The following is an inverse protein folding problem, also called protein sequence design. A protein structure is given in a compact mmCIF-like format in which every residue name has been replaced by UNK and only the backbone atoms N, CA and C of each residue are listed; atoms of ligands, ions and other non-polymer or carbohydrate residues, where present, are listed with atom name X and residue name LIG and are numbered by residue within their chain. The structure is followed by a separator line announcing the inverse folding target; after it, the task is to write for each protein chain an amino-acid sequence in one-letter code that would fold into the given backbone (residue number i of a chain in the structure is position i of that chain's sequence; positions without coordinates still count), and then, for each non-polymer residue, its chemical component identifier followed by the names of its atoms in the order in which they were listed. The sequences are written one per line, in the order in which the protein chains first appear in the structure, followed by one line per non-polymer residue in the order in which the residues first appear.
data_IF_304392967392
#
_entry.id   IF_304392967392
#
_cell.length_a   1.000
_cell.length_b   1.000
_cell.length_c   1.000
_cell.angle_alpha   90.00
_cell.angle_beta   90.00
_cell.angle_gamma   90.00
#
_symmetry.space_group_name_H-M   'P 1'
#
loop_
_entity.id
_entity.type
_entity.pdbx_description
1 polymer ?
#
# COMPACT_ATOMS: atom_id res chain seq x y z
N UNK A 1 3.83 12.48 -34.90
CA UNK A 1 4.73 12.10 -34.82
C UNK A 1 4.42 10.86 -34.00
N UNK A 2 4.87 10.07 -34.75
CA UNK A 2 5.10 8.48 -33.98
C UNK A 2 6.01 7.51 -34.22
N UNK A 3 6.90 8.52 -33.36
CA UNK A 3 8.51 7.67 -33.08
C UNK A 3 7.96 6.52 -31.85
N UNK A 4 8.37 5.54 -32.01
CA UNK A 4 8.36 4.58 -30.80
C UNK A 4 7.87 3.04 -31.86
N UNK A 5 6.50 3.16 -32.48
CA UNK A 5 6.31 1.65 -33.27
C UNK A 5 7.08 1.10 -34.35
N UNK A 6 8.38 1.23 -34.02
CA UNK A 6 9.30 -0.18 -34.71
C UNK A 6 8.89 -1.43 -33.94
N UNK A 7 9.44 -2.70 -34.57
CA UNK A 7 9.46 -3.83 -34.15
C UNK A 7 11.04 -3.65 -33.19
N UNK A 8 10.45 -3.97 -32.00
CA UNK A 8 12.03 -3.39 -31.31
C UNK A 8 11.86 -2.46 -30.47
N UNK A 9 11.57 -1.19 -30.92
CA UNK A 9 11.49 -0.18 -30.12
C UNK A 9 10.69 0.10 -28.93
N UNK A 10 11.67 0.28 -27.74
CA UNK A 10 11.09 0.02 -26.16
C UNK A 10 12.25 -0.33 -25.62
N UNK A 11 12.40 -0.09 -24.47
CA UNK A 11 13.04 -0.77 -23.24
C UNK A 11 12.47 -2.37 -23.08
N UNK A 12 13.64 -3.33 -23.55
CA UNK A 12 13.48 -4.63 -23.08
C UNK A 12 12.99 -4.82 -21.57
N UNK A 13 12.28 -5.39 -21.43
CA UNK A 13 11.18 -5.90 -20.44
C UNK A 13 12.56 -6.36 -19.36
N UNK A 14 12.84 -5.73 -18.47
CA UNK A 14 13.88 -6.30 -17.47
C UNK A 14 13.42 -7.28 -17.10
N UNK A 15 13.82 -8.55 -16.38
CA UNK A 15 14.48 -9.97 -16.30
C UNK A 15 13.06 -10.03 -15.05
N UNK A 16 13.18 -8.96 -13.81
CA UNK A 16 11.86 -9.09 -13.02
C UNK A 16 10.66 -8.74 -14.13
N UNK A 17 10.07 -8.02 -14.51
CA UNK A 17 9.31 -7.34 -15.82
C UNK A 17 8.96 -8.88 -16.31
N UNK A 18 9.31 -9.54 -16.84
CA UNK A 18 9.12 -11.12 -17.51
C UNK A 18 8.94 -11.82 -16.29
N UNK A 19 9.72 -12.43 -15.53
CA UNK A 19 8.52 -12.84 -14.33
C UNK A 19 7.29 -12.56 -13.72
N UNK A 20 7.32 -11.46 -13.71
CA UNK A 20 5.74 -11.04 -13.51
C UNK A 20 5.18 -11.35 -14.01
N UNK A 21 5.12 -11.12 -15.60
CA UNK A 21 4.06 -11.77 -16.70
C UNK A 21 3.89 -13.11 -16.24
N UNK A 22 5.02 -14.23 -16.21
CA UNK A 22 4.89 -15.65 -16.11
C UNK A 22 4.46 -15.94 -14.80
N UNK A 23 4.47 -15.60 -13.90
CA UNK A 23 3.80 -15.36 -12.55
C UNK A 23 2.28 -15.11 -12.46
N UNK A 24 1.85 -14.13 -13.30
CA UNK A 24 0.52 -13.58 -14.17
C UNK A 24 -0.32 -14.89 -14.56
N UNK A 25 0.19 -15.22 -15.29
CA UNK A 25 0.04 -16.32 -15.94
C UNK A 25 -0.49 -17.50 -15.52
N UNK A 26 0.84 -17.79 -14.83
CA UNK A 26 0.63 -19.38 -13.85
C UNK A 26 -0.60 -19.15 -12.98
N UNK A 27 -0.72 -17.80 -12.24
CA UNK A 27 -2.36 -17.54 -10.92
C UNK A 27 -3.19 -17.63 -11.77
N UNK A 28 -3.48 -16.86 -13.15
CA UNK A 28 -4.59 -16.71 -14.13
C UNK A 28 -5.03 -18.29 -14.98
N UNK A 29 -3.75 -19.12 -14.68
CA UNK A 29 -4.68 -20.68 -15.29
C UNK A 29 -5.17 -21.26 -13.98
N UNK A 30 -4.18 -21.00 -12.83
CA UNK A 30 -4.76 -22.12 -11.53
C UNK A 30 -6.07 -21.57 -11.07
N UNK A 31 -6.48 -20.16 -11.16
CA UNK A 31 -7.56 -20.04 -10.87
C UNK A 31 -8.51 -20.36 -11.51
N UNK A 32 -8.54 -20.43 -13.27
CA UNK A 32 -9.65 -21.05 -14.05
C UNK A 32 -9.43 -22.54 -13.49
N UNK A 33 -8.54 -23.39 -13.78
CA UNK A 33 -8.82 -24.54 -12.77
C UNK A 33 -9.43 -24.75 -11.57
N UNK A 34 -9.48 -24.53 -10.62
CA UNK A 34 -9.89 -23.91 -9.28
C UNK A 34 -11.14 -23.60 -9.20
N UNK A 35 -11.81 -22.62 -10.00
CA UNK A 35 -12.64 -21.79 -10.17
C UNK A 35 -13.87 -22.79 -10.42
N UNK A 36 -14.01 -23.82 -11.74
CA UNK A 36 -14.93 -24.54 -11.62
C UNK A 36 -15.69 -25.54 -10.85
N UNK A 37 -15.01 -26.53 -10.36
CA UNK A 37 -15.65 -26.99 -9.02
C UNK A 37 -15.81 -26.57 -7.88
N UNK A 38 -15.42 -25.42 -7.84
CA UNK A 38 -15.98 -24.53 -6.32
C UNK A 38 -17.79 -23.83 -7.03
N UNK A 39 -17.82 -23.61 -8.30
CA UNK A 39 -19.16 -22.68 -8.94
C UNK A 39 -19.97 -23.78 -9.19
N UNK A 40 -19.68 -25.26 -9.64
CA UNK A 40 -20.43 -26.33 -9.57
C UNK A 40 -21.29 -26.72 -8.48
N UNK A 41 -20.16 -26.61 -7.39
CA UNK A 41 -21.08 -27.10 -5.31
C UNK A 41 -22.11 -25.60 -5.55
N UNK A 42 -21.59 -24.46 -5.48
CA UNK A 42 -22.54 -23.60 -5.23
C UNK A 42 -23.94 -23.53 -6.42
N UNK A 43 -23.52 -23.86 -7.31
CA UNK A 43 -24.93 -24.16 -7.97
C UNK A 43 -25.51 -25.46 -8.11
N UNK A 44 -25.13 -26.56 -7.10
CA UNK A 44 -26.09 -27.19 -6.57
C UNK A 44 -26.82 -27.29 -5.05
N UNK A 45 -25.81 -25.80 -4.55
CA UNK A 45 -26.57 -25.93 -3.22
C UNK A 45 -27.70 -24.63 -3.25
N UNK A 46 -27.61 -23.98 -4.91
CA UNK A 46 -28.23 -22.55 -4.93
C UNK A 46 -29.60 -23.35 -5.65
N UNK A 47 -29.41 -24.18 -6.07
CA UNK A 47 -30.72 -25.36 -6.80
C UNK A 47 -31.53 -25.98 -5.90
N UNK A 48 -30.79 -25.86 -4.85
CA UNK A 48 -31.16 -26.65 -3.27
C UNK A 48 -31.94 -25.47 -2.74
N UNK A 49 -31.78 -24.58 -2.87
CA UNK A 49 -32.70 -23.31 -2.15
C UNK A 49 -31.69 -22.46 -1.08
N UNK A 50 -30.19 -22.94 -1.08
CA UNK A 50 -29.51 -22.04 -0.34
C UNK A 50 -29.06 -20.82 -0.84
N UNK A 51 -29.40 -19.63 -0.17
CA UNK A 51 -29.84 -18.06 -0.68
C UNK A 51 -28.11 -17.57 -0.63
N UNK A 52 -27.32 -18.34 0.19
CA UNK A 52 -25.80 -17.78 0.43
C UNK A 52 -25.21 -18.17 -0.67
N UNK A 53 -25.57 -19.70 -1.32
CA UNK A 53 -25.07 -19.86 -2.26
C UNK A 53 -25.26 -18.90 -3.68
N UNK A 54 -26.81 -18.60 -3.53
CA UNK A 54 -26.77 -18.05 -4.93
C UNK A 54 -25.79 -16.45 -4.67
N UNK A 55 -26.34 -15.84 -3.54
CA UNK A 55 -25.67 -14.02 -3.10
C UNK A 55 -24.15 -14.49 -3.66
N UNK A 56 -23.47 -15.90 -3.00
CA UNK A 56 -22.02 -16.04 -3.61
C UNK A 56 -21.45 -16.14 -4.69
N UNK A 57 -22.91 -16.32 -5.95
CA UNK A 57 -22.78 -16.86 -6.84
C UNK A 57 -22.55 -15.52 -7.65
N UNK A 58 -23.67 -14.53 -7.59
CA UNK A 58 -24.04 -13.39 -8.22
C UNK A 58 -22.62 -12.41 -7.68
N UNK A 59 -22.13 -12.52 -6.43
CA UNK A 59 -20.88 -11.68 -5.88
C UNK A 59 -19.55 -12.09 -6.98
N UNK A 60 -19.62 -13.21 -7.68
CA UNK A 60 -18.72 -13.78 -8.49
C UNK A 60 -18.60 -12.93 -9.30
N UNK A 61 -20.11 -13.52 -10.40
CA UNK A 61 -20.10 -13.24 -11.25
C UNK A 61 -20.23 -11.56 -11.99
N UNK A 62 -20.76 -10.45 -10.92
CA UNK A 62 -20.81 -9.69 -11.56
C UNK A 62 -20.33 -8.11 -10.53
N UNK A 63 -19.01 -8.92 -9.08
CA UNK A 63 -18.68 -8.29 -8.26
C UNK A 63 -19.56 -8.01 -7.30
N UNK A 64 -18.94 -7.80 -5.78
CA UNK A 64 -19.61 -7.22 -4.66
C UNK A 64 -19.93 -5.75 -4.56
N UNK A 65 -21.08 -5.14 -4.74
CA UNK A 65 -21.39 -3.91 -4.58
C UNK A 65 -20.59 -3.16 -3.85
N UNK A 66 -19.88 -1.85 -4.35
CA UNK A 66 -18.65 -1.31 -4.02
C UNK A 66 -19.71 -0.50 -2.13
N UNK A 67 -19.54 -0.95 -1.01
CA UNK A 67 -19.47 -0.20 0.01
C UNK A 67 -18.44 1.17 -0.06
N UNK A 68 -19.41 1.56 0.12
CA UNK A 68 -19.29 3.14 0.58
C UNK A 68 -18.60 3.50 2.26
N UNK A 69 -17.21 3.18 2.10
CA UNK A 69 -16.31 3.57 3.68
C UNK A 69 -16.84 4.82 3.60
N UNK A 70 -17.47 5.48 4.64
CA UNK A 70 -17.47 6.98 4.91
C UNK A 70 -15.88 6.80 5.89
N UNK A 71 -14.67 6.90 5.56
CA UNK A 71 -13.75 7.38 6.26
C UNK A 71 -13.86 8.75 6.96
N UNK A 72 -14.63 8.17 7.98
CA UNK A 72 -14.70 9.65 9.34
C UNK A 72 -12.95 9.51 10.07
N UNK A 73 -11.91 11.02 9.04
CA UNK A 73 -11.21 11.04 9.80
C UNK A 73 -11.72 11.65 11.60
N UNK A 74 -11.70 11.12 12.20
CA UNK A 74 -12.06 12.11 13.26
C UNK A 74 -10.76 12.10 13.70
N UNK A 75 -10.48 13.46 13.47
CA UNK A 75 -10.02 14.90 14.09
C UNK A 75 -9.98 14.58 15.43
N UNK A 76 -9.79 13.53 15.67
CA UNK A 76 -9.49 13.43 17.47
C UNK A 76 -8.34 14.83 17.82
N UNK A 77 -7.93 15.44 17.75
CA UNK A 77 -6.91 16.01 18.69
C UNK A 77 -6.81 15.64 20.10
N UNK A 78 -6.37 14.70 19.63
CA UNK A 78 -5.56 13.68 20.98
C UNK A 78 -4.82 14.63 21.71
N UNK A 79 -5.52 15.02 22.76
CA UNK A 79 -4.62 15.89 23.86
C UNK A 79 -3.24 15.60 24.09
N UNK A 80 -2.54 16.64 23.53
CA UNK A 80 -1.14 16.13 23.51
C UNK A 80 -0.44 16.03 24.51
N UNK A 81 0.12 14.94 25.33
CA UNK A 81 0.16 15.21 26.60
C UNK A 81 0.96 16.32 26.72
N UNK A 82 1.21 16.72 28.19
CA UNK A 82 2.17 18.37 28.22
C UNK A 82 3.40 17.44 27.73
N UNK A 83 4.25 16.38 28.07
CA UNK A 83 5.18 15.47 27.37
C UNK A 83 5.28 15.80 25.75
N UNK A 84 3.97 15.36 25.31
CA UNK A 84 4.35 15.73 23.76
C UNK A 84 4.79 16.55 23.40
N UNK A 85 4.16 17.63 23.84
CA UNK A 85 4.15 19.23 23.60
C UNK A 85 5.60 19.89 23.88
N UNK A 86 6.42 18.95 24.89
CA UNK A 86 7.81 19.53 25.37
C UNK A 86 8.34 19.07 24.92
N UNK A 87 8.32 17.58 23.93
CA UNK A 87 9.09 16.98 22.94
C UNK A 87 9.46 17.63 21.49
N UNK A 88 7.86 17.81 21.46
CA UNK A 88 7.66 18.74 19.96
C UNK A 88 8.74 20.05 20.20
N UNK A 89 8.33 21.16 21.62
CA UNK A 89 9.36 22.15 21.66
C UNK A 89 10.77 22.21 21.60
N UNK A 90 11.41 21.36 22.28
CA UNK A 90 12.62 20.65 21.66
C UNK A 90 13.13 20.31 20.74
N UNK A 91 12.19 19.18 19.53
CA UNK A 91 12.59 19.04 18.73
C UNK A 91 12.51 20.47 17.68
N UNK A 92 11.94 21.22 17.55
CA UNK A 92 11.42 22.61 16.91
C UNK A 92 13.10 23.56 17.44
N UNK A 93 13.06 23.57 18.65
CA UNK A 93 14.68 23.72 18.81
C UNK A 93 16.00 23.36 18.40
N UNK A 94 15.91 21.52 18.71
CA UNK A 94 17.35 21.62 17.78
C UNK A 94 16.58 21.87 16.27
N UNK A 95 15.77 21.46 15.77
CA UNK A 95 15.78 21.84 14.25
C UNK A 95 16.05 23.25 13.80
N UNK A 96 15.79 24.18 14.52
CA UNK A 96 16.26 25.85 14.15
C UNK A 96 17.90 25.98 14.63
N UNK A 97 18.43 24.71 15.58
CA UNK A 97 19.79 25.37 15.84
C UNK A 97 20.78 24.67 14.67
N UNK A 98 20.14 23.34 14.35
CA UNK A 98 21.03 22.51 12.92
C UNK A 98 20.58 24.18 11.77
N UNK A 99 19.19 24.51 11.88
CA UNK A 99 19.18 25.39 10.12
C UNK A 99 19.93 26.44 10.18
N UNK A 100 20.80 26.71 11.78
CA UNK A 100 21.38 28.56 11.93
C UNK A 100 22.88 27.88 12.00
N UNK A 101 23.17 26.33 12.57
CA UNK A 101 24.23 26.32 12.73
C UNK A 101 25.23 25.79 11.78
N UNK A 102 24.20 24.25 10.71
CA UNK A 102 24.36 23.94 9.60
C UNK A 102 25.00 25.26 8.34
N UNK A 103 24.96 26.49 8.20
CA UNK A 103 25.14 27.14 7.48
C UNK A 103 26.31 26.69 6.54
N UNK A 104 27.30 25.85 7.11
CA UNK A 104 28.59 25.08 6.71
C UNK A 104 29.24 23.72 6.35
N UNK A 105 27.65 23.07 6.49
CA UNK A 105 28.17 21.75 6.07
C UNK A 105 26.50 20.89 6.04
N UNK A 106 26.38 20.92 4.82
CA UNK A 106 25.26 20.61 4.00
C UNK A 106 25.55 18.54 3.61
N UNK A 107 25.83 17.97 5.15
CA UNK A 107 25.72 16.55 4.78
C UNK A 107 24.70 15.47 5.58
N UNK A 108 23.50 15.25 4.88
CA UNK A 108 22.52 14.72 5.28
C UNK A 108 22.45 13.46 6.08
N UNK A 109 23.69 12.68 6.19
CA UNK A 109 23.86 11.08 6.98
C UNK A 109 24.14 12.03 8.51
N UNK A 110 24.92 12.65 8.35
CA UNK A 110 25.44 13.50 9.40
C UNK A 110 24.45 13.66 10.47
N UNK A 111 23.61 14.29 9.88
CA UNK A 111 22.07 15.08 10.68
C UNK A 111 21.12 13.79 11.07
N UNK A 112 20.84 12.71 9.70
CA UNK A 112 20.99 11.75 10.50
C UNK A 112 21.16 10.98 11.79
N UNK A 113 22.60 10.59 11.85
CA UNK A 113 23.14 10.27 13.15
C UNK A 113 22.82 11.22 14.33
N UNK A 114 22.95 12.41 14.35
CA UNK A 114 22.66 13.48 15.24
C UNK A 114 21.30 13.19 15.73
N UNK A 115 20.10 12.93 15.10
CA UNK A 115 18.92 12.93 15.31
C UNK A 115 18.77 11.39 16.52
N UNK A 116 18.69 10.52 15.04
CA UNK A 116 19.52 9.09 16.14
C UNK A 116 20.41 9.09 17.90
N UNK A 117 20.81 10.07 17.94
CA UNK A 117 21.47 10.39 19.20
C UNK A 117 20.90 11.28 20.00
N UNK A 118 19.72 12.28 19.44
CA UNK A 118 19.78 12.79 20.63
C UNK A 118 17.91 12.20 20.91
N UNK A 119 17.41 11.05 20.02
CA UNK A 119 16.43 10.62 20.79
C UNK A 119 16.79 9.10 21.93
N UNK A 120 17.89 8.97 21.50
CA UNK A 120 18.30 8.23 22.84
C UNK A 120 18.62 8.93 24.29
N UNK A 121 19.34 10.28 24.16
CA UNK A 121 19.25 11.41 25.36
C UNK A 121 17.83 12.05 25.86
N UNK A 122 16.86 12.14 24.92
CA UNK A 122 15.21 12.10 25.31
C UNK A 122 14.33 11.25 25.32
N UNK A 123 14.06 10.30 26.07
CA UNK A 123 13.35 9.37 26.04
C UNK A 123 11.98 9.63 26.40
#
# INVERSE_FOLDING_TARGET
MRGGYRVGAGRKPGFAAKLAEEARALLSERVAQEIGPISDVLISKAKDGDIRAVHELFDRAWGRARQAIEITVDNEEAERTPEQQERLQKLAVWMNEIQYGNLMDKNPSKTISQFREWQRMNP
#
